data_IF_549516128921
#
_entry.id   IF_549516128921
#
_cell.length_a   1.000
_cell.length_b   1.000
_cell.length_c   1.000
_cell.angle_alpha   90.00
_cell.angle_beta   90.00
_cell.angle_gamma   90.00
#
_symmetry.space_group_name_H-M   'P 1'
#
loop_
_entity.id
_entity.type
_entity.pdbx_description
1 polymer ?
#
# COMPACT_ATOMS: atom_id res chain seq x y z
N UNK A 1 -20.80 -4.44 -62.15
CA UNK A 1 -21.77 -5.54 -62.41
C UNK A 1 -21.52 -5.71 -59.81
N UNK A 2 -22.41 -5.95 -59.34
CA UNK A 2 -22.84 -6.54 -58.30
C UNK A 2 -21.41 -6.74 -57.03
N UNK A 3 -21.83 -6.07 -55.77
CA UNK A 3 -21.45 -6.37 -55.02
C UNK A 3 -22.11 -7.29 -54.50
N UNK A 4 -21.31 -8.25 -53.67
CA UNK A 4 -22.08 -9.14 -52.71
C UNK A 4 -21.77 -8.86 -51.35
N UNK A 5 -22.98 -8.28 -50.73
CA UNK A 5 -22.87 -7.96 -49.59
C UNK A 5 -23.45 -9.75 -48.69
N UNK A 6 -22.92 -10.41 -47.68
CA UNK A 6 -23.07 -11.19 -47.17
C UNK A 6 -23.51 -10.82 -45.52
N UNK A 7 -25.02 -10.22 -44.65
CA UNK A 7 -24.92 -9.89 -43.57
C UNK A 7 -26.09 -10.91 -43.30
N UNK A 8 -25.76 -12.09 -42.55
CA UNK A 8 -26.27 -12.85 -41.80
C UNK A 8 -27.61 -12.02 -40.76
N UNK A 9 -28.38 -12.47 -41.09
CA UNK A 9 -29.52 -11.68 -40.22
C UNK A 9 -29.61 -12.94 -39.28
N UNK A 10 -28.65 -12.29 -37.47
CA UNK A 10 -29.48 -13.40 -36.54
C UNK A 10 -28.28 -13.31 -35.19
N UNK A 11 -27.29 -12.85 -35.67
CA UNK A 11 -26.03 -12.89 -34.66
C UNK A 11 -26.30 -11.83 -33.50
N UNK A 12 -27.18 -10.81 -33.82
CA UNK A 12 -26.60 -9.62 -33.01
C UNK A 12 -27.53 -9.74 -31.35
N UNK A 13 -28.51 -10.42 -31.44
CA UNK A 13 -29.25 -10.56 -30.27
C UNK A 13 -28.60 -11.51 -28.75
N UNK A 14 -27.94 -12.14 -29.06
CA UNK A 14 -26.80 -13.13 -28.56
C UNK A 14 -25.58 -12.39 -27.55
N UNK A 15 -25.00 -11.38 -28.60
CA UNK A 15 -23.75 -10.76 -27.90
C UNK A 15 -24.18 -9.61 -26.57
N UNK A 16 -25.18 -8.90 -26.95
CA UNK A 16 -25.46 -7.87 -25.75
C UNK A 16 -25.47 -8.60 -24.27
N UNK A 17 -26.23 -9.67 -24.74
CA UNK A 17 -26.67 -10.19 -22.85
C UNK A 17 -25.30 -10.93 -22.62
N UNK A 18 -24.32 -11.43 -23.40
CA UNK A 18 -23.46 -12.11 -22.98
C UNK A 18 -22.18 -10.95 -21.65
N UNK A 19 -22.26 -9.72 -22.48
CA UNK A 19 -22.04 -8.23 -21.99
C UNK A 19 -22.08 -8.04 -20.57
N UNK A 20 -23.65 -7.85 -20.42
CA UNK A 20 -23.90 -7.95 -18.94
C UNK A 20 -24.13 -8.87 -17.87
N UNK A 21 -23.62 -10.17 -17.93
CA UNK A 21 -23.18 -10.75 -17.56
C UNK A 21 -22.01 -11.08 -16.82
N UNK A 22 -21.18 -10.74 -17.58
CA UNK A 22 -19.96 -10.34 -17.26
C UNK A 22 -19.21 -9.54 -16.17
N UNK A 23 -20.40 -8.48 -16.13
CA UNK A 23 -20.23 -7.53 -14.99
C UNK A 23 -20.26 -7.61 -13.80
N UNK A 24 -21.83 -8.24 -13.44
CA UNK A 24 -22.24 -9.07 -12.14
C UNK A 24 -21.58 -10.47 -11.69
N UNK A 25 -20.86 -11.01 -12.47
CA UNK A 25 -20.18 -12.19 -12.22
C UNK A 25 -18.77 -12.54 -11.42
N UNK A 26 -17.82 -11.57 -12.07
CA UNK A 26 -16.67 -11.79 -11.50
C UNK A 26 -16.06 -11.40 -9.59
N UNK A 27 -16.96 -11.12 -9.06
CA UNK A 27 -16.91 -11.05 -7.31
C UNK A 27 -17.03 -12.54 -6.76
N UNK A 28 -17.45 -13.61 -7.07
CA UNK A 28 -17.78 -14.81 -6.39
C UNK A 28 -17.18 -15.93 -7.65
N UNK A 29 -16.14 -16.04 -7.66
CA UNK A 29 -15.05 -16.85 -8.12
C UNK A 29 -15.33 -18.08 -6.90
N UNK A 30 -15.88 -18.84 -6.96
CA UNK A 30 -16.23 -20.20 -6.04
C UNK A 30 -15.00 -20.76 -6.14
N UNK A 31 -13.37 -20.34 -5.93
CA UNK A 31 -12.18 -21.39 -5.84
C UNK A 31 -12.57 -21.93 -4.52
N UNK A 32 -12.22 -23.61 -4.74
CA UNK A 32 -12.06 -24.54 -3.54
C UNK A 32 -11.81 -24.11 -2.40
N UNK A 33 -12.94 -23.84 -2.02
CA UNK A 33 -13.06 -23.55 -0.22
C UNK A 33 -11.97 -22.74 0.15
N UNK A 34 -11.93 -21.50 0.36
CA UNK A 34 -10.68 -20.23 1.11
C UNK A 34 -10.99 -20.93 2.42
N UNK A 35 -9.42 -21.53 3.06
CA UNK A 35 -8.61 -21.83 3.71
C UNK A 35 -9.43 -21.66 5.19
N UNK A 36 -9.70 -21.89 6.32
CA UNK A 36 -10.39 -21.61 7.36
C UNK A 36 -9.55 -21.40 8.05
N UNK A 37 -8.94 -20.23 7.88
CA UNK A 37 -7.64 -19.54 8.43
C UNK A 37 -8.29 -19.55 9.73
N UNK A 38 -9.09 -19.29 10.51
CA UNK A 38 -9.68 -18.60 11.90
C UNK A 38 -9.27 -20.11 12.25
N UNK A 39 -9.25 -21.22 12.03
CA UNK A 39 -9.31 -22.52 12.71
C UNK A 39 -7.81 -22.75 12.37
N UNK A 40 -7.28 -22.70 12.16
CA UNK A 40 -5.64 -23.17 11.32
C UNK A 40 -4.57 -23.32 12.75
N UNK A 41 -3.72 -24.29 12.77
CA UNK A 41 -2.45 -24.32 13.79
C UNK A 41 -1.65 -22.90 13.36
N UNK A 42 -0.74 -22.51 14.59
CA UNK A 42 -0.07 -21.66 14.35
C UNK A 42 0.94 -22.19 13.39
N UNK A 43 1.54 -23.28 13.10
CA UNK A 43 2.15 -24.04 11.87
C UNK A 43 1.75 -23.89 10.67
N UNK A 44 0.35 -24.02 10.33
CA UNK A 44 -0.30 -24.14 9.58
C UNK A 44 -0.36 -22.86 8.77
N UNK A 45 -0.30 -21.82 9.42
CA UNK A 45 -0.15 -20.31 9.09
C UNK A 45 0.97 -19.87 8.97
N UNK A 46 2.25 -20.35 9.11
CA UNK A 46 3.56 -20.49 9.31
C UNK A 46 3.95 -20.69 7.62
N UNK A 47 3.24 -21.98 7.54
CA UNK A 47 3.64 -22.60 6.70
C UNK A 47 3.13 -21.76 4.94
N UNK A 48 2.11 -21.30 5.37
CA UNK A 48 1.27 -20.70 4.09
C UNK A 48 2.04 -18.93 4.21
N UNK A 49 2.47 -18.49 5.15
CA UNK A 49 3.03 -17.41 4.68
C UNK A 49 4.62 -17.70 4.48
N UNK A 50 5.51 -18.49 4.83
CA UNK A 50 6.76 -18.93 4.20
C UNK A 50 6.60 -19.24 2.38
N UNK A 51 5.32 -19.97 2.52
CA UNK A 51 5.00 -20.71 0.76
C UNK A 51 4.60 -18.98 0.16
N UNK A 52 3.98 -18.22 0.58
CA UNK A 52 3.63 -16.74 0.32
C UNK A 52 4.52 -15.93 0.02
N UNK A 53 5.48 -15.93 0.62
CA UNK A 53 6.80 -15.17 0.69
C UNK A 53 8.02 -15.41 -0.17
N UNK A 54 8.22 -16.54 -0.85
CA UNK A 54 8.93 -17.20 -2.12
C UNK A 54 8.04 -16.75 -3.34
N UNK A 55 6.02 -16.64 -3.07
CA UNK A 55 6.02 -15.80 -4.38
C UNK A 55 6.39 -14.44 -4.67
N UNK A 56 6.17 -13.76 -3.41
CA UNK A 56 6.02 -12.48 -2.86
C UNK A 56 7.69 -11.70 -3.48
N UNK A 57 8.37 -12.17 -3.07
CA UNK A 57 10.17 -12.18 -3.98
C UNK A 57 10.56 -12.67 -5.11
N UNK A 58 9.85 -13.49 -5.71
CA UNK A 58 9.89 -13.69 -7.06
C UNK A 58 9.83 -12.56 -8.00
N UNK A 59 10.91 -12.75 -9.25
CA UNK A 59 10.76 -11.70 -10.04
C UNK A 59 9.45 -11.95 -10.94
N UNK A 60 9.17 -10.70 -11.40
CA UNK A 60 7.70 -11.22 -12.12
C UNK A 60 8.17 -10.85 -13.74
N UNK A 61 7.08 -10.65 -14.54
CA UNK A 61 7.06 -10.51 -16.38
C UNK A 61 7.00 -9.35 -16.54
N UNK A 62 7.00 -8.59 -15.76
CA UNK A 62 7.12 -6.39 -15.69
C UNK A 62 8.45 -6.83 -16.54
N UNK A 63 8.34 -4.88 -17.06
CA UNK A 63 10.16 -4.62 -17.35
C UNK A 63 10.46 -4.48 -16.50
N UNK A 64 11.84 -5.18 -16.63
CA UNK A 64 12.72 -4.97 -15.41
C UNK A 64 12.66 -6.11 -14.29
N UNK A 65 11.78 -6.88 -14.17
CA UNK A 65 11.73 -8.08 -13.76
C UNK A 65 11.24 -7.93 -12.40
N UNK A 66 10.15 -6.95 -12.10
CA UNK A 66 9.96 -6.05 -10.66
C UNK A 66 9.24 -7.01 -9.80
N UNK A 67 9.59 -7.70 -8.52
CA UNK A 67 8.76 -8.40 -7.83
C UNK A 67 7.88 -7.67 -6.48
N UNK A 68 6.80 -8.00 -5.97
CA UNK A 68 6.35 -7.57 -5.05
C UNK A 68 6.71 -7.21 -4.18
N UNK A 69 7.94 -8.04 -3.59
CA UNK A 69 8.80 -6.64 -2.80
C UNK A 69 9.53 -5.40 -2.79
N UNK A 70 9.99 -5.58 -4.39
CA UNK A 70 10.34 -4.28 -5.10
C UNK A 70 9.49 -2.82 -4.53
N UNK A 71 8.44 -3.03 -4.36
CA UNK A 71 7.54 -2.24 -4.24
C UNK A 71 6.98 -1.89 -3.34
N UNK A 72 6.99 -3.19 -1.99
CA UNK A 72 5.89 -3.33 -0.51
C UNK A 72 6.95 -4.02 0.21
N UNK A 73 6.63 -3.54 1.52
CA UNK A 73 7.11 -4.39 2.62
C UNK A 73 7.49 -5.58 2.71
N UNK A 74 8.78 -5.65 3.10
CA UNK A 74 9.79 -6.91 2.62
C UNK A 74 8.77 -8.40 3.28
N UNK A 75 7.79 -7.96 3.95
CA UNK A 75 6.87 -9.27 4.43
C UNK A 75 5.56 -8.86 4.75
N UNK A 76 5.48 -8.09 3.32
CA UNK A 76 3.36 -8.32 3.39
C UNK A 76 2.81 -7.56 4.16
N UNK A 77 3.58 -7.11 5.01
CA UNK A 77 2.40 -6.63 6.15
C UNK A 77 1.37 -5.33 5.94
N UNK A 78 1.89 -4.52 4.85
CA UNK A 78 1.58 -3.13 4.09
C UNK A 78 -0.01 -3.94 3.51
N UNK A 79 0.13 -5.03 2.80
CA UNK A 79 -0.98 -5.82 2.48
C UNK A 79 -2.22 -6.20 3.63
N UNK A 80 -1.26 -6.66 4.63
CA UNK A 80 -2.19 -7.70 5.71
C UNK A 80 -3.09 -6.44 6.38
N UNK A 81 -2.51 -5.32 6.64
CA UNK A 81 -2.86 -4.20 7.48
C UNK A 81 -3.37 -3.50 6.37
N UNK A 82 -3.84 -3.51 5.26
CA UNK A 82 -4.62 -2.40 4.25
C UNK A 82 -6.21 -3.31 3.67
N UNK A 83 -6.89 -3.28 3.70
CA UNK A 83 -8.10 -4.23 2.85
C UNK A 83 -8.23 -3.74 1.69
N UNK A 84 -7.00 -4.12 0.62
CA UNK A 84 -7.44 -4.36 -0.65
C UNK A 84 -8.40 -6.33 -0.66
N UNK A 85 -8.99 -6.13 -1.72
CA UNK A 85 -9.46 -7.73 -1.76
C UNK A 85 -8.86 -7.82 -2.23
N UNK A 86 -9.10 -9.66 -2.45
CA UNK A 86 -8.28 -10.45 -3.20
C UNK A 86 -8.84 -10.41 -4.79
N UNK A 87 -9.75 -9.75 -5.18
CA UNK A 87 -9.55 -9.61 -6.73
C UNK A 87 -8.31 -8.24 -7.12
N UNK A 88 -8.49 -7.59 -5.78
CA UNK A 88 -7.50 -6.17 -6.54
C UNK A 88 -5.97 -6.97 -5.87
N UNK A 89 -5.71 -7.67 -5.34
CA UNK A 89 -4.44 -8.26 -5.50
C UNK A 89 -4.03 -8.80 -6.31
N UNK A 90 -5.37 -9.87 -7.10
CA UNK A 90 -4.61 -10.74 -8.28
C UNK A 90 -4.75 -9.68 -9.13
N UNK A 91 -5.40 -9.03 -9.48
CA UNK A 91 -5.67 -8.14 -10.65
C UNK A 91 -4.38 -7.48 -10.72
N UNK A 92 -3.91 -6.87 -9.35
CA UNK A 92 -2.57 -5.74 -10.02
C UNK A 92 -0.95 -7.07 -9.69
N UNK A 93 -1.32 -7.81 -8.61
CA UNK A 93 -0.08 -8.94 -8.55
C UNK A 93 -0.12 -10.13 -10.47
N UNK A 94 -1.23 -10.06 -10.82
CA UNK A 94 -0.32 -11.04 -12.13
C UNK A 94 0.54 -10.72 -12.92
N UNK A 95 1.08 -9.24 -12.77
CA UNK A 95 2.38 -9.20 -14.00
C UNK A 95 3.55 -9.68 -13.31
N UNK A 96 3.26 -9.64 -11.95
CA UNK A 96 4.23 -9.77 -10.87
C UNK A 96 5.23 -11.28 -10.81
N UNK A 97 3.93 -12.08 -10.83
CA UNK A 97 4.39 -13.41 -10.19
C UNK A 97 4.50 -14.35 -11.77
N UNK A 98 4.41 -14.46 -12.57
CA UNK A 98 4.52 -14.78 -14.23
C UNK A 98 6.11 -14.46 -14.67
N UNK A 99 7.00 -15.26 -14.90
CA UNK A 99 8.41 -15.69 -15.85
C UNK A 99 8.05 -14.87 -16.95
N UNK A 100 7.31 -15.13 -17.98
CA UNK A 100 7.35 -14.43 -19.21
C UNK A 100 6.44 -13.29 -19.20
N UNK A 101 6.63 -12.05 -20.23
CA UNK A 101 5.68 -11.21 -20.31
C UNK A 101 3.81 -12.16 -21.00
N UNK A 102 2.92 -12.07 -20.14
CA UNK A 102 1.85 -12.36 -20.91
C UNK A 102 1.68 -14.33 -19.71
N UNK A 103 2.49 -14.11 -18.56
CA UNK A 103 2.44 -15.86 -17.98
C UNK A 103 1.68 -15.02 -16.91
N UNK A 104 0.33 -15.49 -16.53
CA UNK A 104 -0.45 -15.69 -15.35
C UNK A 104 -0.05 -16.89 -14.65
N UNK A 105 0.98 -16.99 -13.53
CA UNK A 105 1.00 -17.93 -12.63
C UNK A 105 -0.36 -17.89 -11.65
N UNK A 106 -1.18 -18.50 -11.57
CA UNK A 106 -2.54 -18.34 -10.66
C UNK A 106 -2.22 -18.79 -9.41
N UNK A 107 -1.23 -20.01 -9.44
CA UNK A 107 -0.62 -20.52 -7.90
C UNK A 107 -0.10 -19.72 -7.12
N UNK A 108 1.17 -18.81 -7.91
CA UNK A 108 1.60 -17.45 -7.13
C UNK A 108 1.01 -16.86 -6.72
N UNK A 109 -0.23 -16.42 -7.34
CA UNK A 109 -0.68 -14.90 -6.52
C UNK A 109 -1.81 -15.32 -5.08
N UNK A 110 -2.37 -17.01 -5.44
CA UNK A 110 -3.10 -17.53 -4.33
C UNK A 110 -2.17 -17.54 -3.27
N UNK A 111 -0.95 -18.73 -3.60
CA UNK A 111 0.48 -17.92 -2.32
C UNK A 111 0.04 -16.79 -1.48
N UNK A 112 0.73 -15.73 -2.38
CA UNK A 112 0.55 -14.14 -1.69
C UNK A 112 -0.88 -13.98 -1.12
N UNK A 113 -1.99 -14.21 -1.54
CA UNK A 113 -3.50 -14.05 -1.27
C UNK A 113 -3.24 -14.95 0.81
N UNK A 114 -2.96 -16.17 0.28
CA UNK A 114 -3.00 -17.05 1.51
C UNK A 114 -2.02 -16.83 2.89
N UNK A 115 -0.77 -16.08 2.22
CA UNK A 115 0.26 -15.27 2.98
C UNK A 115 -0.57 -14.26 4.29
N UNK A 116 -1.14 -13.02 2.99
CA UNK A 116 -1.92 -12.16 3.47
C UNK A 116 -3.03 -12.39 4.45
N UNK A 117 -4.07 -13.12 3.90
CA UNK A 117 -4.93 -13.48 5.77
C UNK A 117 -4.15 -14.33 6.79
N UNK A 118 -3.42 -15.04 6.43
CA UNK A 118 -2.57 -15.99 7.54
C UNK A 118 -2.06 -14.88 8.42
N UNK A 119 -1.20 -13.65 7.87
CA UNK A 119 -1.04 -12.79 8.52
C UNK A 119 -1.43 -11.99 9.72
N UNK A 120 -2.99 -11.85 8.80
CA UNK A 120 -3.99 -10.85 9.29
C UNK A 120 -4.38 -12.44 10.96
N UNK A 121 -4.93 -13.61 10.76
CA UNK A 121 -4.77 -14.24 11.40
C UNK A 121 -3.78 -14.30 12.59
N UNK A 122 -2.86 -15.04 12.43
CA UNK A 122 -1.59 -15.71 12.96
C UNK A 122 -1.13 -13.84 13.76
N UNK A 123 -1.19 -12.64 13.64
CA UNK A 123 -1.10 -11.34 14.23
C UNK A 123 -2.13 -10.92 15.08
N UNK A 124 -3.34 -10.99 14.82
CA UNK A 124 -4.69 -10.02 14.94
C UNK A 124 -4.64 -9.35 14.41
N UNK A 125 -4.85 -8.93 12.82
CA UNK A 125 -4.71 -7.98 12.53
C UNK A 125 -6.08 -7.60 11.71
N UNK A 126 -6.85 -6.19 11.99
CA UNK A 126 -7.79 -5.45 11.72
C UNK A 126 -7.50 -4.81 10.57
N UNK A 127 -7.80 -5.16 9.37
CA UNK A 127 -7.31 -4.76 8.01
C UNK A 127 -8.17 -2.96 8.20
N UNK A 128 -7.04 -2.04 7.39
CA UNK A 128 -8.13 -0.69 7.27
C UNK A 128 -8.73 -0.50 5.67
N UNK A 129 -9.56 0.36 5.81
CA UNK A 129 -10.05 0.48 4.14
C UNK A 129 -8.81 1.61 3.59
N UNK A 130 -8.57 0.64 2.18
CA UNK A 130 -7.60 1.49 1.28
C UNK A 130 -8.08 2.83 1.22
N UNK A 131 -9.18 3.59 0.95
CA UNK A 131 -8.99 4.36 0.85
C UNK A 131 -9.58 5.70 1.69
N UNK A 132 -9.02 5.43 3.10
CA UNK A 132 -8.93 6.07 4.25
C UNK A 132 -7.73 6.22 4.61
N UNK A 133 -6.90 4.75 4.62
CA UNK A 133 -5.81 4.71 5.05
C UNK A 133 -4.47 5.53 4.91
N UNK A 134 -3.63 6.59 5.37
CA UNK A 134 -3.10 7.81 5.31
C UNK A 134 -2.19 7.58 6.35
N UNK A 135 -0.51 6.64 6.42
CA UNK A 135 -0.09 5.85 7.40
C UNK A 135 0.90 7.19 8.10
N UNK A 136 0.86 8.58 7.54
CA UNK A 136 1.31 9.39 8.08
C UNK A 136 0.38 10.65 8.32
N UNK A 137 -0.48 10.27 8.53
CA UNK A 137 -1.59 11.62 8.63
C UNK A 137 -1.60 12.02 10.15
N UNK A 138 -1.20 13.15 10.86
CA UNK A 138 -0.99 13.68 11.68
C UNK A 138 -2.74 13.46 12.75
N UNK A 139 -2.52 12.84 13.72
CA UNK A 139 -3.72 12.76 14.53
C UNK A 139 -4.54 11.81 14.16
N UNK A 140 -3.83 10.77 12.84
CA UNK A 140 -4.67 9.87 12.40
C UNK A 140 -6.52 10.18 11.88
N UNK A 141 -6.63 11.57 12.00
CA UNK A 141 -7.87 11.94 11.20
C UNK A 141 -8.09 13.19 10.60
N UNK A 142 -8.33 13.46 9.18
CA UNK A 142 -8.37 15.00 8.69
C UNK A 142 -9.32 15.94 9.04
N UNK A 143 -8.75 17.02 9.42
CA UNK A 143 -10.29 18.13 9.98
C UNK A 143 -10.90 18.11 8.42
N UNK A 144 -12.18 17.46 8.06
CA UNK A 144 -13.06 17.32 7.00
C UNK A 144 -13.60 18.90 7.10
N UNK A 145 -13.69 19.18 5.97
CA UNK A 145 -14.78 20.42 5.99
C UNK A 145 -16.05 20.49 6.11
N UNK A 146 -16.38 21.42 6.93
CA UNK A 146 -17.91 21.96 7.31
C UNK A 146 -17.91 22.63 7.88
N UNK A 147 -19.01 23.85 6.99
CA UNK A 147 -19.33 25.22 7.35
C UNK A 147 -18.41 26.11 6.41
N UNK A 148 -18.57 27.43 6.50
CA UNK A 148 -18.17 28.25 5.49
C UNK A 148 -16.23 28.24 5.83
N UNK A 149 -15.82 28.51 6.89
CA UNK A 149 -14.77 29.00 7.15
C UNK A 149 -13.44 27.38 7.34
N UNK A 150 -14.66 26.64 6.68
CA UNK A 150 -13.52 25.20 5.86
C UNK A 150 -12.85 24.62 7.55
N UNK A 151 -11.39 24.23 7.19
CA UNK A 151 -10.53 22.70 7.65
C UNK A 151 -9.72 24.19 9.19
N UNK A 152 -9.84 25.56 8.74
CA UNK A 152 -9.27 26.34 9.05
C UNK A 152 -9.74 26.60 10.51
N UNK A 153 -10.90 26.44 10.54
CA UNK A 153 -12.26 26.95 11.92
C UNK A 153 -12.01 25.54 12.88
N UNK A 154 -11.76 24.66 12.16
CA UNK A 154 -11.78 23.30 12.84
C UNK A 154 -10.29 23.28 13.71
N UNK A 155 -9.16 23.53 12.96
CA UNK A 155 -8.11 23.66 12.93
C UNK A 155 -7.76 24.76 14.18
N UNK A 156 -8.01 25.48 14.47
CA UNK A 156 -8.51 26.63 15.74
C UNK A 156 -9.37 26.06 16.97
N UNK A 157 -10.18 26.03 16.51
CA UNK A 157 -11.05 24.71 17.62
C UNK A 157 -10.51 23.67 18.33
N UNK A 158 -9.29 22.80 17.33
CA UNK A 158 -8.72 21.53 17.96
C UNK A 158 -7.28 22.49 18.71
N UNK A 159 -7.24 23.25 18.38
CA UNK A 159 -5.87 24.38 19.17
C UNK A 159 -6.45 24.45 20.49
N UNK A 160 -7.67 25.44 20.66
CA UNK A 160 -8.36 25.99 21.44
C UNK A 160 -8.89 24.82 22.45
N UNK A 161 -9.15 23.41 22.14
CA UNK A 161 -9.31 22.72 22.95
C UNK A 161 -7.98 21.91 23.87
N UNK A 162 -7.14 21.94 23.29
CA UNK A 162 -5.49 21.75 23.60
C UNK A 162 -5.45 22.74 24.88
N UNK A 163 -6.04 24.17 25.06
CA UNK A 163 -5.50 24.90 26.07
C UNK A 163 -4.66 25.88 25.60
N UNK A 164 -4.31 25.65 24.39
CA UNK A 164 -3.12 26.59 24.17
C UNK A 164 -3.18 28.03 24.74
N UNK A 165 -2.77 28.49 25.23
CA UNK A 165 -2.55 30.36 25.95
C UNK A 165 -2.98 31.31 25.18
N UNK A 166 -2.01 31.23 23.77
CA UNK A 166 -2.61 32.19 22.50
C UNK A 166 -3.30 31.95 21.75
N UNK A 167 -4.40 31.05 22.00
CA UNK A 167 -5.64 30.47 21.21
C UNK A 167 -6.58 31.04 22.14
N UNK A 168 -6.82 31.05 23.63
CA UNK A 168 -7.74 31.09 24.06
C UNK A 168 -7.89 32.64 24.57
N UNK A 169 -6.63 33.38 24.50
CA UNK A 169 -7.14 34.66 25.32
C UNK A 169 -5.75 35.49 24.75
N UNK A 170 -6.16 36.41 24.85
CA UNK A 170 -5.07 37.86 24.69
C UNK A 170 -3.80 38.10 25.90
N UNK A 171 -2.91 37.71 25.07
CA UNK A 171 -1.34 37.89 25.42
C UNK A 171 -0.83 40.06 26.66
N UNK A 172 -0.83 39.78 27.81
CA UNK A 172 -0.28 41.28 28.34
C UNK A 172 0.82 41.20 28.89
N UNK A 173 1.41 40.12 29.31
CA UNK A 173 2.87 40.11 30.03
C UNK A 173 3.69 38.81 29.60
N UNK A 174 5.28 39.40 29.77
CA UNK A 174 5.55 38.27 28.91
C UNK A 174 6.10 36.95 30.13
N UNK A 175 5.51 36.79 31.35
CA UNK A 175 5.12 35.35 31.65
C UNK A 175 4.77 34.69 30.61
N UNK A 176 3.29 35.16 30.57
CA UNK A 176 2.26 34.69 29.11
C UNK A 176 2.90 34.12 28.24
N UNK A 177 3.79 35.17 27.46
CA UNK A 177 4.33 34.94 26.07
C UNK A 177 5.21 33.46 26.57
N UNK A 178 6.21 33.80 27.20
CA UNK A 178 7.13 32.85 27.74
C UNK A 178 6.52 31.44 27.91
N UNK A 179 5.36 31.86 29.00
CA UNK A 179 4.21 30.12 28.82
C UNK A 179 3.90 29.36 27.35
N UNK A 180 3.03 30.94 26.44
CA UNK A 180 2.37 29.98 25.02
C UNK A 180 3.61 29.21 24.60
N UNK A 181 4.75 30.12 24.55
CA UNK A 181 6.13 29.69 23.58
C UNK A 181 6.23 28.44 23.75
N UNK A 182 6.49 27.76 25.17
CA UNK A 182 6.79 26.83 26.26
C UNK A 182 5.73 26.06 25.35
N UNK A 183 4.50 26.46 25.73
CA UNK A 183 3.19 25.32 25.03
C UNK A 183 3.28 24.69 23.41
N UNK A 184 4.05 25.71 22.82
CA UNK A 184 3.85 25.91 20.86
C UNK A 184 4.85 24.66 20.96
N UNK A 185 6.19 25.20 21.59
CA UNK A 185 7.20 24.02 21.46
C UNK A 185 6.99 22.24 21.83
N UNK A 186 6.10 22.47 22.97
CA UNK A 186 5.94 21.00 23.61
C UNK A 186 4.62 20.21 22.86
N UNK A 187 4.22 20.67 22.23
CA UNK A 187 2.93 20.57 21.23
C UNK A 187 3.63 19.86 20.06
N UNK A 188 2.56 18.25 20.61
CA UNK A 188 2.90 16.92 19.71
C UNK A 188 2.53 17.34 18.42
N UNK A 189 3.47 17.13 17.10
CA UNK A 189 2.96 17.51 15.80
C UNK A 189 2.49 16.30 15.27
N UNK A 190 2.61 15.30 15.72
CA UNK A 190 1.97 13.59 15.15
C UNK A 190 0.79 13.37 15.71
N UNK A 191 0.46 14.02 16.84
CA UNK A 191 -1.01 13.49 17.44
C UNK A 191 -1.75 14.96 17.30
N UNK A 192 -1.70 16.05 16.29
CA UNK A 192 -2.27 17.53 15.95
C UNK A 192 -3.37 16.89 14.86
N UNK A 193 -4.21 17.14 14.54
CA UNK A 193 -5.02 16.88 13.39
C UNK A 193 -5.26 18.30 12.36
N UNK A 194 -4.86 17.89 11.43
CA UNK A 194 -4.89 18.63 10.24
C UNK A 194 -5.82 18.79 9.01
N UNK A 195 -6.34 19.80 8.61
CA UNK A 195 -6.73 20.15 7.62
C UNK A 195 -6.46 19.70 6.48
N UNK A 196 -5.66 19.26 5.96
CA UNK A 196 -4.93 19.00 4.73
C UNK A 196 -4.61 17.75 5.01
N UNK A 197 -5.22 16.81 3.47
CA UNK A 197 -4.84 15.46 3.07
C UNK A 197 -3.60 14.79 3.13
N UNK A 198 -2.93 14.10 3.84
CA UNK A 198 -1.70 13.51 3.34
C UNK A 198 -1.75 12.31 2.11
N UNK A 199 -0.77 12.08 1.48
CA UNK A 199 -0.93 10.47 0.29
C UNK A 199 -1.68 9.87 0.92
N UNK A 200 -2.37 8.53 0.48
CA UNK A 200 -2.72 7.48 0.51
C UNK A 200 -1.48 6.55 0.77
N UNK A 201 -1.27 4.97 1.17
CA UNK A 201 -0.44 4.07 1.01
C UNK A 201 -0.61 4.00 -0.36
N UNK A 202 -1.96 3.54 -1.26
CA UNK A 202 -1.51 3.05 -2.26
C UNK A 202 -2.92 3.88 -3.13
N UNK A 203 -2.99 4.18 -4.32
CA UNK A 203 -4.22 4.75 -5.40
C UNK A 203 -4.36 3.60 -6.24
N UNK A 204 -5.62 3.33 -6.24
CA UNK A 204 -5.83 2.34 -7.50
C UNK A 204 -6.61 3.05 -8.60
N UNK A 205 -6.33 3.42 -9.84
CA UNK A 205 -7.37 3.27 -10.85
C UNK A 205 -8.37 3.21 -11.46
N UNK A 206 -8.33 2.08 -10.99
CA UNK A 206 -9.53 0.99 -11.22
C UNK A 206 -10.73 1.58 -10.38
N UNK A 207 -10.57 2.03 -9.27
CA UNK A 207 -11.20 2.39 -7.83
C UNK A 207 -11.44 3.62 -8.05
N UNK A 208 -11.08 4.60 -8.50
CA UNK A 208 -10.93 6.00 -8.64
C UNK A 208 -10.49 6.87 -9.90
N UNK A 209 -11.04 7.91 -10.14
CA UNK A 209 -10.76 9.02 -11.29
C UNK A 209 -9.34 9.68 -11.19
N UNK A 210 -8.88 9.71 -10.09
CA UNK A 210 -7.98 10.46 -9.38
C UNK A 210 -6.29 9.73 -10.13
N UNK A 211 -6.11 9.97 -11.02
CA UNK A 211 -5.20 9.39 -11.40
C UNK A 211 -3.32 10.35 -11.12
N UNK A 212 -3.29 10.33 -9.94
CA UNK A 212 -1.95 10.77 -9.66
C UNK A 212 -0.76 9.64 -8.88
N UNK A 213 -0.16 9.16 -9.73
CA UNK A 213 0.76 7.86 -9.43
C UNK A 213 1.89 8.70 -8.53
N UNK A 214 1.66 9.70 -8.44
CA UNK A 214 2.87 10.60 -7.20
C UNK A 214 1.99 10.59 -6.14
N UNK A 215 0.64 10.59 -6.02
CA UNK A 215 -0.01 11.18 -4.75
C UNK A 215 -0.07 9.73 -3.72
N UNK A 216 0.17 8.42 -3.86
CA UNK A 216 0.61 7.48 -2.63
C UNK A 216 1.82 7.11 -2.05
N UNK A 217 2.23 6.20 -1.15
CA UNK A 217 3.32 6.13 -0.77
C UNK A 217 4.13 4.91 -1.23
N UNK A 218 3.36 3.87 -1.94
CA UNK A 218 4.33 3.42 -2.78
C UNK A 218 5.42 3.61 -4.03
N UNK A 219 6.19 3.22 -3.97
CA UNK A 219 7.37 3.63 -5.16
C UNK A 219 6.94 3.40 -6.56
N UNK A 220 7.16 3.94 -7.42
CA UNK A 220 6.61 4.15 -8.59
C UNK A 220 7.45 3.00 -9.54
N UNK A 221 8.62 3.12 -9.30
CA UNK A 221 9.69 2.05 -9.90
C UNK A 221 9.80 1.36 -8.64
N UNK A 222 10.27 -0.08 -9.31
CA UNK A 222 10.58 -1.11 -8.22
C UNK A 222 11.77 -1.04 -7.29
N UNK A 223 12.47 -1.22 -6.41
CA UNK A 223 13.54 -1.08 -5.57
C UNK A 223 13.84 -2.64 -5.52
N UNK A 224 15.12 -3.36 -6.38
CA UNK A 224 15.51 -4.39 -6.82
C UNK A 224 16.40 -4.80 -6.16
N UNK A 225 17.00 -6.04 -6.11
CA UNK A 225 18.63 -6.53 -5.92
C UNK A 225 19.03 -6.10 -7.31
N UNK A 226 20.59 -6.07 -7.07
CA UNK A 226 21.50 -5.69 -7.81
C UNK A 226 21.52 -6.79 -8.56
N UNK A 227 22.40 -7.31 -10.18
CA UNK A 227 22.12 -8.54 -10.61
C UNK A 227 23.57 -9.52 -9.32
N UNK A 228 23.04 -10.65 -8.78
CA UNK A 228 24.16 -11.22 -7.95
C UNK A 228 24.40 -10.99 -6.72
N UNK A 229 23.14 -10.21 -6.33
CA UNK A 229 23.39 -9.39 -4.85
C UNK A 229 21.52 -10.21 -4.08
N UNK A 230 20.78 -10.86 -5.18
CA UNK A 230 19.40 -11.47 -4.60
C UNK A 230 19.74 -12.02 -3.49
N UNK A 231 20.41 -12.85 -3.21
CA UNK A 231 20.43 -13.69 -1.47
C UNK A 231 21.24 -12.70 -0.70
N UNK A 232 22.23 -11.48 -0.83
CA UNK A 232 22.59 -11.17 0.33
C UNK A 232 21.31 -10.07 0.86
N UNK A 233 20.95 -9.30 -0.33
CA UNK A 233 19.47 -8.23 -0.12
C UNK A 233 18.43 -9.29 0.61
N UNK A 234 17.68 -10.26 0.28
CA UNK A 234 16.67 -11.26 0.59
C UNK A 234 17.47 -11.74 1.96
N UNK A 235 18.31 -11.79 2.89
CA UNK A 235 18.97 -12.32 3.69
C UNK A 235 18.81 -11.46 4.66
N UNK A 236 19.23 -10.17 4.46
CA UNK A 236 18.54 -8.86 5.10
C UNK A 236 17.24 -8.46 5.85
N UNK A 237 16.36 -8.64 4.38
CA UNK A 237 14.78 -9.23 4.72
C UNK A 237 14.55 -10.28 5.75
N UNK A 238 14.98 -10.97 5.83
CA UNK A 238 14.67 -12.49 6.62
C UNK A 238 15.78 -12.10 7.74
N UNK A 239 16.45 -11.49 7.93
CA UNK A 239 17.02 -10.68 9.11
C UNK A 239 16.16 -9.78 9.72
N UNK A 240 15.80 -9.18 9.36
CA UNK A 240 14.61 -8.29 9.60
C UNK A 240 13.65 -9.09 10.30
N UNK A 241 13.20 -9.49 9.33
CA UNK A 241 11.70 -10.41 9.92
C UNK A 241 12.07 -11.31 11.36
N UNK A 242 13.26 -11.81 11.13
CA UNK A 242 13.44 -12.80 12.57
C UNK A 242 13.37 -11.78 13.95
N UNK A 243 14.13 -10.64 13.72
CA UNK A 243 14.54 -9.39 14.86
C UNK A 243 13.71 -8.26 14.44
N UNK A 244 12.81 -8.11 14.38
CA UNK A 244 12.41 -6.50 13.80
C UNK A 244 12.94 -5.60 14.98
N UNK A 245 14.21 -4.71 14.53
CA UNK A 245 14.78 -3.92 15.73
C UNK A 245 15.25 -2.14 14.55
N UNK A 246 15.42 -1.29 15.25
CA UNK A 246 15.92 -0.46 14.80
C UNK A 246 17.17 -0.76 13.94
N UNK A 247 18.36 -1.51 14.84
CA UNK A 247 19.49 -1.38 14.20
C UNK A 247 19.62 -2.36 13.09
N UNK A 248 18.44 -3.34 12.98
CA UNK A 248 18.18 -4.51 11.64
C UNK A 248 17.61 -3.47 10.06
N UNK A 249 16.74 -2.41 10.99
CA UNK A 249 15.87 -1.62 9.76
C UNK A 249 17.31 -0.74 9.31
N UNK A 250 17.94 -0.04 10.07
CA UNK A 250 18.98 1.02 9.83
C UNK A 250 19.49 0.07 8.58
N UNK A 251 20.35 -1.30 9.36
CA UNK A 251 20.79 -1.98 8.12
C UNK A 251 20.52 -2.33 6.69
N UNK A 252 19.11 -2.50 7.00
CA UNK A 252 18.38 -2.73 6.00
C UNK A 252 18.40 -1.83 4.62
N UNK A 253 18.40 0.16 5.50
CA UNK A 253 18.09 1.25 4.86
C UNK A 253 19.50 1.77 4.30
N UNK A 254 20.63 1.17 4.88
CA UNK A 254 21.38 1.60 4.60
C UNK A 254 22.57 0.60 3.18
N UNK A 255 22.37 -0.91 3.27
CA UNK A 255 22.04 -1.81 2.39
C UNK A 255 21.41 -1.39 1.06
N UNK A 256 20.68 -0.68 0.55
CA UNK A 256 19.82 -0.25 -0.18
C UNK A 256 20.79 0.94 -1.62
N UNK A 257 21.78 1.05 -1.31
CA UNK A 257 22.58 1.84 -2.11
C UNK A 257 24.04 0.90 -2.62
N UNK A 258 24.01 -0.17 -1.77
CA UNK A 258 25.22 -1.12 -2.26
C UNK A 258 24.45 -2.14 -2.99
N UNK A 259 23.22 -2.97 -2.43
CA UNK A 259 22.91 -4.15 -2.84
C UNK A 259 21.48 -4.08 -3.53
N UNK A 260 21.14 -2.49 -3.68
CA UNK A 260 19.51 -2.53 -4.73
C UNK A 260 19.73 -1.78 -5.82
N UNK A 261 18.84 -1.59 -6.64
CA UNK A 261 18.98 -0.84 -8.09
C UNK A 261 17.33 -0.85 -8.57
N UNK A 262 17.25 0.43 -8.84
CA UNK A 262 15.59 1.21 -9.43
C UNK A 262 16.26 0.94 -11.38
N UNK A 263 15.39 -0.28 -11.67
CA UNK A 263 15.96 -0.16 -13.21
C UNK A 263 16.12 0.58 -14.25
N UNK A 264 15.74 1.84 -14.08
CA UNK A 264 15.76 3.57 -14.48
C UNK A 264 16.38 4.51 -14.24
N UNK A 265 17.05 5.40 -14.47
CA UNK A 265 17.54 6.94 -14.21
C UNK A 265 16.78 7.81 -14.22
N UNK A 266 17.11 9.32 -13.22
CA UNK A 266 17.02 10.13 -13.50
C UNK A 266 15.65 10.57 -11.49
N UNK A 267 15.50 11.22 -11.96
CA UNK A 267 14.35 12.26 -10.37
C UNK A 267 13.26 10.86 -9.93
N UNK A 268 13.25 10.40 -10.89
CA UNK A 268 11.84 9.40 -10.81
C UNK A 268 12.33 7.79 -10.16
N UNK A 269 13.79 7.98 -10.24
CA UNK A 269 14.60 6.46 -9.87
C UNK A 269 15.07 7.10 -8.59
N UNK A 270 15.20 8.54 -8.16
CA UNK A 270 15.92 8.58 -6.82
C UNK A 270 14.44 8.57 -5.88
N UNK A 271 13.39 9.14 -6.49
CA UNK A 271 12.34 9.62 -6.01
C UNK A 271 11.95 8.21 -5.29
N UNK A 272 11.68 6.98 -5.88
CA UNK A 272 11.47 5.76 -5.84
C UNK A 272 12.10 5.17 -4.62
N UNK A 273 13.18 5.19 -4.85
CA UNK A 273 14.63 5.06 -3.70
C UNK A 273 13.71 5.69 -2.74
N UNK A 274 13.28 6.39 -2.48
CA UNK A 274 13.01 7.48 -0.76
C UNK A 274 11.59 7.09 -0.61
N UNK A 275 10.93 6.93 -1.61
CA UNK A 275 9.32 5.87 -1.09
C UNK A 275 9.81 4.55 -0.79
N UNK A 276 10.29 3.99 -1.16
CA UNK A 276 10.44 2.79 -0.70
C UNK A 276 11.65 2.65 0.80
N UNK A 277 12.47 3.60 0.82
CA UNK A 277 13.06 3.81 2.46
C UNK A 277 12.07 4.30 3.54
N UNK A 278 11.33 5.24 2.83
CA UNK A 278 9.50 5.98 3.73
C UNK A 278 9.02 4.26 3.70
N UNK A 279 8.33 3.77 3.27
CA UNK A 279 7.53 2.39 3.41
C UNK A 279 8.44 1.36 4.38
N UNK A 280 9.54 1.17 4.13
CA UNK A 280 10.26 0.27 5.29
C UNK A 280 10.28 0.90 6.96
N UNK A 281 10.13 1.85 6.81
CA UNK A 281 10.03 2.66 8.05
C UNK A 281 8.37 2.89 8.44
N UNK A 282 7.57 2.78 7.61
CA UNK A 282 5.83 2.79 8.00
C UNK A 282 5.45 1.67 8.55
#
# INVERSE_FOLDING_TARGET
>A
MQSASFLIPGLKVCFIAAIFLIQAGCNTTTYNSVPDYENMTDEELVDLIETGMKAWRMNGSVESGASCAGCHAPDAFDLAYIRFSDFEIRRRGAIHVGKEPNELNASRLEDIINMIHSLRVKHGITPQVPSEFRPFQPGSKILKESGILGPDEKFGLELRARGLTIINHQIFTIGEAVQSRKELIELDLWHLPIGISLNRWSVDPYSSTQHLTLADWLPVLPVMPKSGKEQQWYSLHDEYLANPSAEQLDRMLHAIDDLAVVPFSGNGAAFSVQKYKAMLIA
#
